data_IF_299844962236
#
_entry.id   IF_299844962236
#
_cell.length_a   1.000
_cell.length_b   1.000
_cell.length_c   1.000
_cell.angle_alpha   90.00
_cell.angle_beta   90.00
_cell.angle_gamma   90.00
#
_symmetry.space_group_name_H-M   'P 1'
#
loop_
_entity.id
_entity.type
_entity.pdbx_description
1 polymer ?
#
# COMPACT_ATOMS: atom_id res chain seq x y z
N UNK A 1 42.50 -50.58 1.44
CA UNK A 1 42.00 -49.48 2.53
C UNK A 1 41.36 -48.37 1.32
N UNK A 2 39.95 -48.15 1.06
CA UNK A 2 39.58 -47.37 0.64
C UNK A 2 38.21 -47.13 1.15
N UNK A 3 38.11 -45.84 1.95
CA UNK A 3 36.67 -45.14 2.26
C UNK A 3 36.66 -44.27 1.50
N UNK A 4 35.29 -43.96 1.26
CA UNK A 4 34.24 -43.42 0.29
C UNK A 4 33.68 -42.51 1.14
N UNK A 5 34.03 -41.05 1.34
CA UNK A 5 33.04 -40.18 2.31
C UNK A 5 32.21 -39.32 0.88
N UNK A 6 30.70 -40.32 1.02
CA UNK A 6 30.05 -39.19 0.70
C UNK A 6 29.25 -38.23 1.47
N UNK A 7 29.77 -37.24 0.66
CA UNK A 7 29.02 -35.44 1.47
C UNK A 7 27.74 -35.64 1.04
N UNK A 8 26.85 -36.32 1.89
CA UNK A 8 25.40 -35.79 1.45
C UNK A 8 24.82 -34.17 1.51
N UNK A 9 25.50 -33.11 0.12
CA UNK A 9 25.16 -32.05 0.67
C UNK A 9 23.33 -32.22 0.60
N UNK A 10 22.92 -32.01 1.54
CA UNK A 10 21.42 -32.27 1.99
C UNK A 10 21.15 -30.72 2.06
N UNK A 11 20.81 -30.61 0.66
CA UNK A 11 19.87 -28.84 0.65
C UNK A 11 18.82 -28.49 1.45
N UNK A 12 19.14 -28.32 2.52
CA UNK A 12 17.90 -27.33 3.53
C UNK A 12 17.19 -25.97 2.25
N UNK A 13 16.54 -26.44 1.57
CA UNK A 13 15.42 -25.30 1.61
C UNK A 13 14.85 -24.48 2.90
N UNK A 14 15.24 -23.44 2.96
CA UNK A 14 14.77 -22.97 4.02
C UNK A 14 13.42 -22.31 3.40
N UNK A 15 11.76 -23.23 3.48
CA UNK A 15 10.82 -22.41 3.10
C UNK A 15 10.51 -21.63 4.57
N UNK A 16 11.13 -20.36 4.42
CA UNK A 16 10.28 -19.21 5.54
C UNK A 16 9.03 -19.20 5.35
N UNK A 17 8.29 -20.05 6.97
CA UNK A 17 6.41 -21.05 6.80
C UNK A 17 6.07 -19.09 7.33
N UNK A 18 6.04 -17.62 6.99
CA UNK A 18 5.48 -16.81 7.18
C UNK A 18 4.10 -16.11 6.60
N UNK A 19 3.04 -16.68 7.54
CA UNK A 19 2.24 -16.29 6.55
C UNK A 19 2.45 -15.08 6.27
N UNK A 20 1.95 -13.85 5.17
CA UNK A 20 2.29 -12.45 5.35
C UNK A 20 1.00 -12.02 5.71
N UNK A 21 0.20 -12.24 6.19
CA UNK A 21 -1.13 -11.72 6.61
C UNK A 21 -0.98 -12.23 8.34
N UNK A 22 -0.44 -12.91 8.61
CA UNK A 22 -0.32 -12.98 10.10
C UNK A 22 0.54 -11.94 10.50
N UNK A 23 0.08 -11.23 11.79
CA UNK A 23 0.45 -10.29 12.93
C UNK A 23 1.37 -10.92 13.80
N UNK A 24 1.97 -10.46 15.25
CA UNK A 24 2.44 -11.20 16.55
C UNK A 24 1.35 -11.64 17.29
N UNK A 25 0.17 -10.19 17.34
CA UNK A 25 -1.01 -10.63 18.01
C UNK A 25 -2.07 -10.78 16.86
N UNK A 26 -2.37 -11.99 16.82
CA UNK A 26 -2.85 -12.49 15.58
C UNK A 26 -4.25 -12.52 16.09
N UNK A 27 -4.90 -12.38 17.43
CA UNK A 27 -6.18 -12.34 18.75
C UNK A 27 -6.51 -11.24 18.41
N UNK A 28 -5.61 -10.11 18.79
CA UNK A 28 -6.53 -9.15 17.86
C UNK A 28 -6.66 -8.61 16.51
N UNK A 29 -5.99 -8.84 15.78
CA UNK A 29 -6.15 -8.40 14.30
C UNK A 29 -7.46 -9.58 14.24
N UNK A 30 -7.24 -10.67 14.46
CA UNK A 30 -8.82 -11.16 13.44
C UNK A 30 -9.91 -10.69 14.44
N UNK A 31 -10.08 -10.34 15.74
CA UNK A 31 -11.07 -9.47 16.43
C UNK A 31 -11.13 -8.05 15.85
N UNK A 32 -10.20 -7.51 15.58
CA UNK A 32 -10.18 -6.09 14.82
C UNK A 32 -10.91 -6.68 13.39
N UNK A 33 -10.61 -7.62 12.47
CA UNK A 33 -11.12 -7.73 10.87
C UNK A 33 -12.26 -8.41 11.22
N UNK A 34 -12.77 -9.07 12.06
CA UNK A 34 -14.45 -9.51 12.52
C UNK A 34 -15.37 -8.26 13.02
N UNK A 35 -14.85 -7.25 14.05
CA UNK A 35 -15.69 -5.97 14.40
C UNK A 35 -16.01 -4.92 13.47
N UNK A 36 -14.74 -4.80 12.35
CA UNK A 36 -14.96 -4.13 10.84
C UNK A 36 -15.76 -4.67 10.03
N UNK A 37 -15.55 -6.39 9.68
CA UNK A 37 -16.49 -6.77 8.81
C UNK A 37 -17.82 -7.18 9.22
N UNK A 38 -18.35 -7.17 10.56
CA UNK A 38 -19.20 -7.53 11.48
C UNK A 38 -20.27 -6.19 10.98
N UNK A 39 -19.68 -4.80 11.31
CA UNK A 39 -20.38 -3.79 11.25
C UNK A 39 -20.57 -3.23 9.70
N UNK A 40 -20.19 -3.93 8.78
CA UNK A 40 -20.72 -3.63 7.06
C UNK A 40 -22.22 -4.19 6.81
N UNK A 41 -22.75 -3.25 6.10
CA UNK A 41 -23.62 -3.89 5.32
C UNK A 41 -23.82 -4.87 4.22
N UNK A 42 -24.43 -4.97 3.47
CA UNK A 42 -24.09 -5.82 2.18
C UNK A 42 -23.40 -4.92 1.20
N UNK A 43 -23.77 -3.72 0.85
CA UNK A 43 -23.84 -2.83 -0.13
C UNK A 43 -22.41 -2.21 0.51
N UNK A 44 -21.93 -1.99 1.33
CA UNK A 44 -20.81 -1.53 1.97
C UNK A 44 -19.70 -2.44 1.41
N UNK A 45 -19.84 -3.57 2.23
CA UNK A 45 -18.73 -4.78 1.74
C UNK A 45 -19.15 -5.18 0.22
N UNK A 46 -19.68 -4.80 -0.72
CA UNK A 46 -19.07 -5.08 -2.30
C UNK A 46 -18.52 -3.69 -2.12
N UNK A 47 -18.44 -2.58 -2.16
CA UNK A 47 -17.85 -1.40 -1.97
C UNK A 47 -16.67 -1.36 -1.59
N UNK A 48 -16.57 -2.20 -0.60
CA UNK A 48 -15.01 -2.34 -0.16
C UNK A 48 -13.91 -3.22 -1.39
N UNK A 49 -14.81 -4.01 -2.48
CA UNK A 49 -13.84 -4.55 -3.17
C UNK A 49 -13.75 -3.75 -4.54
N UNK A 50 -13.98 -2.51 -4.66
CA UNK A 50 -13.83 -1.30 -5.96
C UNK A 50 -12.54 -0.80 -5.40
N UNK A 51 -11.52 -0.45 -6.01
CA UNK A 51 -10.72 0.79 -6.33
C UNK A 51 -10.76 1.68 -7.08
N UNK A 52 -10.65 2.99 -6.96
CA UNK A 52 -11.13 3.77 -7.79
C UNK A 52 -9.47 4.67 -8.13
N UNK A 53 -9.48 5.44 -9.09
CA UNK A 53 -7.94 6.01 -9.95
C UNK A 53 -8.51 6.97 -9.57
N UNK A 54 -7.38 8.33 -8.70
CA UNK A 54 -7.45 9.62 -8.44
C UNK A 54 -6.25 9.99 -8.67
N UNK A 55 -6.67 10.81 -9.92
CA UNK A 55 -5.32 12.26 -10.52
C UNK A 55 -5.35 13.25 -9.44
N UNK A 56 -4.48 14.04 -8.52
CA UNK A 56 -4.46 14.81 -8.16
C UNK A 56 -4.42 16.17 -9.24
N UNK A 57 -4.06 16.01 -10.56
CA UNK A 57 -3.53 17.15 -11.74
C UNK A 57 -5.17 17.08 -12.69
N UNK A 58 -5.97 16.32 -12.15
CA UNK A 58 -7.42 16.22 -13.61
C UNK A 58 -8.32 17.66 -12.64
N UNK A 59 -8.24 18.21 -12.10
CA UNK A 59 -9.06 19.44 -11.76
C UNK A 59 -10.19 19.19 -10.73
N UNK A 60 -10.61 20.20 -9.90
CA UNK A 60 -11.75 19.81 -8.83
C UNK A 60 -13.01 19.17 -9.04
N UNK A 61 -13.36 19.25 -10.02
CA UNK A 61 -14.41 18.06 -10.89
C UNK A 61 -14.47 16.58 -10.36
N UNK A 62 -13.09 15.91 -11.11
CA UNK A 62 -12.69 14.62 -10.88
C UNK A 62 -12.56 14.18 -9.07
N UNK A 63 -11.88 15.39 -8.35
CA UNK A 63 -11.66 15.12 -7.13
C UNK A 63 -13.45 15.31 -6.55
N UNK A 64 -13.82 15.91 -6.67
CA UNK A 64 -15.63 15.65 -6.66
C UNK A 64 -15.96 14.57 -6.67
N UNK A 65 -15.99 14.13 -7.95
CA UNK A 65 -16.80 12.55 -8.30
C UNK A 65 -15.66 11.28 -7.37
N UNK A 66 -14.59 11.90 -7.21
CA UNK A 66 -14.27 10.54 -6.40
C UNK A 66 -14.70 10.79 -4.95
N UNK A 67 -14.59 12.16 -4.10
CA UNK A 67 -15.29 11.88 -2.96
C UNK A 67 -16.83 11.55 -2.64
N UNK A 68 -17.40 11.97 -3.77
CA UNK A 68 -19.07 11.39 -3.89
C UNK A 68 -18.68 9.53 -3.35
N UNK A 69 -17.97 8.86 -4.55
CA UNK A 69 -17.84 7.60 -4.34
C UNK A 69 -17.34 7.21 -2.87
N UNK A 70 -16.36 7.95 -2.47
CA UNK A 70 -15.86 7.33 -1.27
C UNK A 70 -17.24 7.42 0.28
N UNK A 71 -18.06 9.20 -0.27
CA UNK A 71 -18.80 8.85 1.13
C UNK A 71 -20.26 7.96 0.86
N UNK A 72 -20.75 8.15 -1.03
CA UNK A 72 -21.93 7.27 -0.43
C UNK A 72 -21.73 5.38 -1.32
N UNK A 73 -20.35 5.20 -1.70
CA UNK A 73 -20.42 3.92 -2.30
C UNK A 73 -19.60 3.28 -1.05
N UNK A 74 -19.03 3.85 -0.46
CA UNK A 74 -17.53 3.89 0.70
C UNK A 74 -16.74 2.17 -0.24
N UNK A 75 -16.06 2.79 -0.99
CA UNK A 75 -15.04 1.98 -1.84
C UNK A 75 -14.02 1.60 -0.99
N UNK A 76 -13.28 0.54 -1.51
CA UNK A 76 -12.29 -0.02 -0.51
C UNK A 76 -10.77 0.69 -0.36
N UNK A 77 -10.78 1.26 -1.84
CA UNK A 77 -9.69 1.93 -1.75
C UNK A 77 -9.39 3.05 -2.81
N UNK A 78 -8.31 3.30 -3.41
CA UNK A 78 -7.90 4.65 -4.56
C UNK A 78 -6.65 4.17 -4.91
N UNK A 79 -6.38 4.72 -5.95
CA UNK A 79 -5.14 4.29 -6.37
C UNK A 79 -4.63 5.47 -7.09
N UNK A 80 -3.91 5.86 -6.68
CA UNK A 80 -3.36 7.64 -6.86
C UNK A 80 -1.85 7.56 -8.38
N UNK A 81 -2.71 7.67 -9.55
CA UNK A 81 -2.16 8.30 -10.31
C UNK A 81 -1.08 9.69 -10.53
N UNK A 82 -0.92 10.09 -11.15
CA UNK A 82 0.53 11.06 -11.57
C UNK A 82 -0.67 12.42 -10.64
N UNK A 83 0.76 12.97 -10.07
CA UNK A 83 0.82 14.36 -9.27
C UNK A 83 1.35 14.67 -8.41
N UNK A 84 1.41 15.85 -7.98
CA UNK A 84 2.47 16.24 -7.00
C UNK A 84 2.24 15.92 -5.23
N UNK A 85 2.92 15.57 -4.54
CA UNK A 85 2.85 14.64 -3.18
C UNK A 85 2.17 15.40 -2.44
N UNK A 86 2.13 16.94 -1.86
CA UNK A 86 1.99 17.89 -1.15
C UNK A 86 0.26 17.43 -1.42
N UNK A 87 -0.06 17.50 -2.40
CA UNK A 87 -1.44 17.34 -3.32
C UNK A 87 -2.05 16.18 -2.94
N UNK A 88 -1.37 15.16 -3.23
CA UNK A 88 -1.61 13.62 -2.68
C UNK A 88 -2.06 13.64 -1.16
N UNK A 89 -0.76 14.20 -0.19
CA UNK A 89 -0.72 13.56 1.00
C UNK A 89 -1.93 14.63 1.52
N UNK A 90 -2.71 15.90 1.35
CA UNK A 90 -4.11 16.47 1.78
C UNK A 90 -5.23 15.66 1.21
N UNK A 91 -5.18 15.10 -0.13
CA UNK A 91 -6.04 14.35 -0.44
C UNK A 91 -6.67 13.04 0.29
N UNK A 92 -5.29 12.32 0.62
CA UNK A 92 -5.33 11.08 1.65
C UNK A 92 -5.46 11.68 2.67
N UNK A 93 -5.13 12.50 3.85
CA UNK A 93 -5.88 12.81 4.72
C UNK A 93 -7.40 13.09 4.99
N UNK A 94 -7.51 13.89 3.81
CA UNK A 94 -9.15 14.62 3.39
C UNK A 94 -10.24 13.33 3.38
N UNK A 95 -9.67 12.40 2.24
CA UNK A 95 -10.39 11.38 2.00
C UNK A 95 -10.58 10.12 2.95
N UNK A 96 -9.42 9.67 3.92
CA UNK A 96 -9.24 8.96 5.11
C UNK A 96 -10.18 9.34 6.08
N UNK A 97 -10.12 10.65 6.51
CA UNK A 97 -10.93 11.38 7.29
C UNK A 97 -12.58 11.67 7.26
N UNK A 98 -12.73 11.19 5.53
CA UNK A 98 -14.45 11.11 5.10
C UNK A 98 -14.79 9.87 5.68
N UNK A 99 -13.64 8.44 5.39
CA UNK A 99 -14.40 6.98 5.39
C UNK A 99 -14.31 6.61 6.59
N UNK A 100 -15.28 5.95 6.74
CA UNK A 100 -15.87 5.25 7.74
C UNK A 100 -14.80 4.34 8.44
N UNK A 101 -13.97 3.07 7.15
CA UNK A 101 -13.69 2.62 7.17
C UNK A 101 -12.23 2.39 6.60
N UNK A 102 -10.95 2.19 7.45
CA UNK A 102 -9.56 2.83 6.52
C UNK A 102 -9.54 2.48 5.20
N UNK A 103 -9.47 3.17 4.54
CA UNK A 103 -9.16 2.95 2.62
C UNK A 103 -7.54 2.35 2.65
N UNK A 104 -7.47 1.23 1.45
CA UNK A 104 -6.34 0.78 1.02
C UNK A 104 -5.93 2.30 0.03
N UNK A 105 -4.84 2.44 0.42
CA UNK A 105 -4.48 3.82 -0.56
C UNK A 105 -2.64 2.86 -1.51
N UNK A 106 -3.10 2.66 -2.49
CA UNK A 106 -2.46 2.22 -3.56
C UNK A 106 -1.30 3.56 -4.63
N UNK A 107 -0.56 3.02 -5.19
CA UNK A 107 0.21 3.76 -6.31
C UNK A 107 1.55 3.09 -7.14
N UNK A 108 1.32 2.97 -8.13
CA UNK A 108 1.79 2.43 -9.18
C UNK A 108 3.39 3.50 -9.06
N UNK A 109 4.44 2.47 -8.35
CA UNK A 109 5.65 3.10 -8.42
C UNK A 109 6.96 1.99 -8.89
N UNK A 110 6.81 1.62 -9.95
CA UNK A 110 7.38 0.92 -10.66
C UNK A 110 8.82 0.82 -10.98
N UNK A 111 9.10 2.22 -11.05
CA UNK A 111 10.00 2.94 -11.57
C UNK A 111 11.09 4.13 -10.43
N UNK A 112 10.51 3.90 -9.05
CA UNK A 112 10.91 4.75 -8.06
C UNK A 112 9.66 5.83 -7.08
N UNK A 113 9.42 6.20 -6.34
CA UNK A 113 8.67 7.14 -5.81
C UNK A 113 8.51 8.36 -6.42
N UNK A 114 10.12 8.54 -6.80
CA UNK A 114 9.93 10.06 -7.58
C UNK A 114 9.08 9.90 -9.03
N UNK A 115 9.12 8.86 -9.95
CA UNK A 115 8.26 8.59 -10.92
C UNK A 115 6.76 8.95 -10.34
N UNK A 116 6.91 8.28 -9.85
CA UNK A 116 5.07 8.03 -8.76
C UNK A 116 4.41 9.58 -8.68
N UNK A 117 5.15 10.00 -7.87
CA UNK A 117 4.56 11.21 -6.91
C UNK A 117 5.37 12.41 -7.55
N UNK A 118 5.11 13.09 -8.87
CA UNK A 118 6.12 14.26 -9.21
C UNK A 118 5.90 15.77 -8.04
N UNK A 119 6.70 15.27 -7.07
CA UNK A 119 7.74 16.30 -6.58
C UNK A 119 8.07 16.08 -5.15
N UNK A 120 9.38 16.40 -4.75
CA UNK A 120 10.39 16.19 -4.29
C UNK A 120 11.35 14.67 -3.49
N UNK A 121 11.50 13.45 -4.62
CA UNK A 121 12.43 12.75 -4.58
C UNK A 121 13.49 12.82 -5.78
N UNK A 122 13.84 14.12 -5.40
CA UNK A 122 15.19 14.20 -5.67
C UNK A 122 16.38 14.68 -4.62
N UNK A 123 16.15 13.98 -3.57
CA UNK A 123 17.18 13.83 -2.45
C UNK A 123 18.83 14.01 -3.44
N UNK A 124 19.31 14.66 -3.66
CA UNK A 124 20.84 14.79 -4.34
C UNK A 124 21.45 13.21 -3.47
N UNK A 125 21.40 12.40 -3.93
CA UNK A 125 22.84 11.89 -3.55
C UNK A 125 23.88 12.25 -4.49
N UNK A 126 24.40 13.41 -3.71
CA UNK A 126 25.56 13.83 -4.24
C UNK A 126 26.76 12.60 -3.78
N UNK A 127 26.97 12.06 -4.65
CA UNK A 127 28.31 11.06 -4.32
C UNK A 127 29.19 11.78 -3.98
N UNK A 128 29.10 12.17 -2.72
CA UNK A 128 30.53 12.78 -2.01
C UNK A 128 31.96 11.32 -2.38
N UNK A 129 32.13 11.53 -3.36
CA UNK A 129 33.78 11.17 -3.67
C UNK A 129 34.81 11.66 -3.56
N UNK A 130 34.98 12.08 -2.02
CA UNK A 130 35.99 12.27 -1.15
C UNK A 130 35.80 11.39 0.30
N UNK A 131 36.43 9.90 0.25
CA UNK A 131 37.58 9.72 0.58
C UNK A 131 38.43 8.81 0.55
N UNK A 132 39.10 8.32 -0.28
CA UNK A 132 40.58 8.19 0.63
C UNK A 132 41.69 7.59 -0.08
N UNK A 133 42.80 8.59 0.53
CA UNK A 133 43.98 8.77 -0.33
C UNK A 133 44.88 9.11 -1.85
#
# INVERSE_FOLDING_TARGET
MIFAFAKAYTSQAQFSSHDPLITNDSIAQIKWVDSVYNSLNQREKVGQLFMVDLFSNKGKAHVAAVRKLVEEQKIGGIIFSKGGPLQQAHLTNELQAKSKTPMLIAMDAEWGLEYAIRQYICFSVEYDTRSNT
#
